data_IF_281905222244
#
_entry.id   IF_281905222244
#
_cell.length_a   1.000
_cell.length_b   1.000
_cell.length_c   1.000
_cell.angle_alpha   90.00
_cell.angle_beta   90.00
_cell.angle_gamma   90.00
#
_symmetry.space_group_name_H-M   'P 1'
#
loop_
_entity.id
_entity.type
_entity.pdbx_description
1 polymer ?
#
# COMPACT_ATOMS: atom_id res chain seq x y z
N UNK A 1 29.00 4.59 -1.65
CA UNK A 1 27.32 3.88 -1.07
C UNK A 1 27.74 2.00 -1.98
N UNK A 2 27.42 1.31 -1.08
CA UNK A 2 27.98 -0.17 -1.42
C UNK A 2 26.47 -0.38 -2.06
N UNK A 3 26.75 -1.38 -3.13
CA UNK A 3 25.28 -1.76 -4.32
C UNK A 3 23.82 -1.97 -3.65
N UNK A 4 24.33 -2.82 -2.10
CA UNK A 4 23.39 -3.57 -1.13
C UNK A 4 22.61 -2.41 -0.43
N UNK A 5 23.34 -1.06 0.04
CA UNK A 5 23.01 0.22 0.55
C UNK A 5 21.84 1.04 -0.08
N UNK A 6 22.21 0.83 -1.76
CA UNK A 6 21.31 1.23 -3.00
C UNK A 6 20.30 0.36 -3.05
N UNK A 7 20.35 -0.82 -3.23
CA UNK A 7 19.25 -1.83 -3.24
C UNK A 7 18.33 -1.45 -1.91
N UNK A 8 18.89 -1.27 -0.93
CA UNK A 8 17.97 -1.16 0.38
C UNK A 8 16.51 0.39 0.13
N UNK A 9 17.65 1.20 -0.24
CA UNK A 9 17.22 2.34 -0.37
C UNK A 9 15.67 2.54 -0.96
N UNK A 10 16.17 1.84 -2.45
CA UNK A 10 15.19 1.71 -3.71
C UNK A 10 13.79 0.86 -2.88
N UNK A 11 14.19 -0.26 -1.77
CA UNK A 11 13.07 -0.97 -1.60
C UNK A 11 12.31 -0.07 -0.67
N UNK A 12 12.86 0.75 0.41
CA UNK A 12 12.52 1.03 1.31
C UNK A 12 11.16 2.50 0.60
N UNK A 13 11.78 2.83 -0.33
CA UNK A 13 11.03 4.05 -1.15
C UNK A 13 9.86 3.64 -1.68
N UNK A 14 9.96 2.02 -2.48
CA UNK A 14 8.35 1.63 -2.80
C UNK A 14 7.67 0.86 -2.05
N UNK A 15 8.43 0.63 -0.37
CA UNK A 15 7.28 0.22 0.46
C UNK A 15 6.75 1.75 0.85
N UNK A 16 7.53 2.75 0.58
CA UNK A 16 6.34 4.12 1.30
C UNK A 16 5.66 4.44 0.27
N UNK A 17 5.91 4.50 -0.85
CA UNK A 17 4.95 4.30 -2.22
C UNK A 17 3.46 3.48 -2.20
N UNK A 18 3.58 2.17 -1.99
CA UNK A 18 2.83 1.13 -1.73
C UNK A 18 1.65 1.40 -0.83
N UNK A 19 2.49 1.55 0.68
CA UNK A 19 1.75 2.57 1.68
C UNK A 19 1.11 3.42 1.60
N UNK A 20 1.95 4.63 0.90
CA UNK A 20 1.23 5.67 0.64
C UNK A 20 -0.06 5.38 -0.45
N UNK A 21 -0.16 4.68 -1.48
CA UNK A 21 -1.12 4.54 -2.39
C UNK A 21 -2.11 3.97 -1.58
N UNK A 22 -1.85 2.85 -1.21
CA UNK A 22 -2.60 1.92 -0.10
C UNK A 22 -3.31 3.11 0.65
N UNK A 23 -3.06 3.42 1.58
CA UNK A 23 -3.95 4.86 2.51
C UNK A 23 -4.88 5.54 1.92
N UNK A 24 -3.74 6.17 0.64
CA UNK A 24 -4.62 7.02 -0.54
C UNK A 24 -6.11 6.33 -0.80
N UNK A 25 -6.08 5.07 -1.45
CA UNK A 25 -6.95 4.19 -1.86
C UNK A 25 -8.01 4.11 -0.70
N UNK A 26 -7.92 3.55 0.19
CA UNK A 26 -8.38 3.03 1.40
C UNK A 26 -9.95 4.52 2.48
N UNK A 27 -8.69 5.22 2.34
CA UNK A 27 -9.05 6.81 2.48
C UNK A 27 -9.79 7.73 1.25
N UNK A 28 -9.42 7.26 0.21
CA UNK A 28 -10.21 8.05 -0.87
C UNK A 28 -11.60 7.70 -1.27
N UNK A 29 -11.78 9.26 -0.45
CA UNK A 29 -13.57 9.97 -0.24
C UNK A 29 -14.00 10.54 -1.39
N UNK A 30 -12.68 11.28 -2.12
CA UNK A 30 -12.99 12.45 -3.67
C UNK A 30 -12.53 11.93 -4.79
N UNK A 31 -13.45 11.29 -4.77
CA UNK A 31 -13.94 11.32 -6.41
C UNK A 31 -14.60 12.94 -5.94
N UNK A 32 -14.64 13.54 -6.81
CA UNK A 32 -15.00 15.28 -6.29
C UNK A 32 -16.53 15.24 -6.18
N UNK A 33 -16.76 16.31 -6.04
CA UNK A 33 -18.27 16.72 -6.21
C UNK A 33 -19.13 16.86 -7.53
N UNK A 34 -18.21 16.84 -8.47
CA UNK A 34 -18.76 16.82 -9.62
C UNK A 34 -19.06 14.94 -10.14
N UNK A 35 -17.82 14.61 -9.68
CA UNK A 35 -18.82 13.01 -10.69
C UNK A 35 -19.35 12.45 -9.66
N UNK A 36 -19.81 12.38 -8.70
CA UNK A 36 -20.98 12.47 -7.34
C UNK A 36 -22.13 13.28 -8.73
N UNK A 37 -22.18 14.55 -8.53
CA UNK A 37 -23.48 14.67 -9.58
C UNK A 37 -23.33 13.72 -10.56
N UNK A 38 -22.54 13.52 -11.50
CA UNK A 38 -22.70 12.87 -12.64
C UNK A 38 -23.01 11.40 -12.54
N UNK A 39 -22.91 10.33 -11.56
CA UNK A 39 -23.00 9.85 -11.43
C UNK A 39 -24.61 9.26 -10.16
N UNK A 40 -24.90 10.39 -9.72
CA UNK A 40 -26.38 10.75 -9.27
C UNK A 40 -27.52 10.92 -10.19
N UNK A 41 -26.80 11.89 -11.49
CA UNK A 41 -27.67 12.39 -12.63
C UNK A 41 -28.07 10.80 -13.42
N UNK A 42 -27.16 10.47 -14.09
CA UNK A 42 -27.17 9.40 -15.02
C UNK A 42 -27.19 8.23 -14.56
N UNK A 43 -26.73 7.45 -13.17
CA UNK A 43 -26.73 6.51 -12.60
C UNK A 43 -27.29 5.96 -11.54
N UNK A 44 -27.88 6.79 -10.95
CA UNK A 44 -28.80 6.51 -9.67
C UNK A 44 -27.98 6.59 -8.42
N UNK A 45 -26.65 6.78 -8.52
CA UNK A 45 -25.79 6.52 -7.56
C UNK A 45 -25.77 5.25 -6.91
N UNK A 46 -25.66 4.22 -8.05
CA UNK A 46 -25.26 2.75 -7.58
C UNK A 46 -24.28 2.42 -7.90
N UNK A 47 -23.57 3.14 -8.99
CA UNK A 47 -22.06 3.33 -9.65
C UNK A 47 -21.10 3.60 -8.82
N UNK A 48 -21.45 4.44 -7.77
CA UNK A 48 -20.41 5.23 -6.93
C UNK A 48 -20.18 3.92 -5.81
N UNK A 49 -21.08 3.58 -5.02
CA UNK A 49 -20.69 2.80 -3.97
C UNK A 49 -19.98 1.46 -4.64
N UNK A 50 -20.30 1.15 -5.85
CA UNK A 50 -19.10 -0.08 -6.10
C UNK A 50 -17.87 0.25 -6.23
N UNK A 51 -18.30 1.91 -6.82
CA UNK A 51 -16.43 1.73 -6.86
C UNK A 51 -15.35 2.38 -5.75
N UNK A 52 -16.13 2.82 -4.91
CA UNK A 52 -15.97 3.07 -3.49
C UNK A 52 -15.65 2.00 -2.91
N UNK A 53 -16.34 0.91 -2.70
CA UNK A 53 -16.02 -0.49 -2.11
C UNK A 53 -14.84 -1.42 -2.75
N UNK A 54 -14.59 -0.83 -4.31
CA UNK A 54 -13.68 -1.68 -5.37
C UNK A 54 -11.94 -0.89 -4.76
N UNK A 55 -12.35 0.66 -4.41
CA UNK A 55 -11.08 1.01 -4.42
C UNK A 55 -10.54 0.95 -2.96
N UNK A 56 -11.20 0.66 -1.64
CA UNK A 56 -11.34 0.58 -0.52
C UNK A 56 -10.53 -0.82 -0.61
N UNK A 57 -10.60 -1.77 -1.42
CA UNK A 57 -10.79 -3.07 -1.76
C UNK A 57 -8.91 -3.16 -1.88
N UNK A 58 -9.03 -2.52 -3.35
CA UNK A 58 -7.20 -2.39 -3.83
C UNK A 58 -6.80 -1.29 -2.80
N UNK A 59 -7.04 -0.68 -2.44
CA UNK A 59 -6.22 -0.09 -1.13
C UNK A 59 -5.72 -0.77 -0.15
N UNK A 60 -6.49 -2.03 0.89
CA UNK A 60 -6.27 -2.69 1.25
C UNK A 60 -5.52 -3.89 0.75
N UNK A 61 -5.34 -4.68 0.00
CA UNK A 61 -4.48 -5.24 -0.60
C UNK A 61 -3.09 -4.76 -0.70
N UNK A 62 -3.23 -3.30 -1.24
CA UNK A 62 -1.52 -3.04 -1.38
C UNK A 62 -1.37 -2.58 0.15
N UNK A 63 -1.70 -1.91 1.37
CA UNK A 63 -1.39 -2.29 2.12
C UNK A 63 -0.80 -3.06 2.97
N UNK A 64 -2.00 -4.39 2.57
CA UNK A 64 -1.47 -5.68 2.94
C UNK A 64 -0.37 -6.65 2.56
N UNK A 65 0.20 -5.84 1.20
CA UNK A 65 1.32 -5.95 0.39
C UNK A 65 2.62 -4.83 1.03
N UNK A 66 2.34 -3.87 1.41
CA UNK A 66 2.95 -3.32 2.35
C UNK A 66 3.62 -3.76 3.19
N UNK A 67 2.90 -4.13 4.22
CA UNK A 67 3.14 -4.74 5.92
C UNK A 67 4.16 -5.86 5.58
N UNK A 68 3.81 -7.10 4.66
CA UNK A 68 3.89 -8.45 4.39
C UNK A 68 5.79 -8.38 3.87
N UNK A 69 5.31 -7.27 3.20
CA UNK A 69 7.25 -6.82 2.08
C UNK A 69 8.12 -6.41 3.24
N UNK A 70 7.34 -5.32 4.28
CA UNK A 70 8.37 -4.90 5.62
C UNK A 70 8.42 -5.88 6.67
N UNK A 71 7.59 -6.92 6.65
CA UNK A 71 7.87 -7.98 7.28
C UNK A 71 9.26 -8.63 6.94
N UNK A 72 9.23 -9.05 5.33
CA UNK A 72 10.19 -9.60 4.96
C UNK A 72 11.46 -8.90 4.49
N UNK A 73 11.31 -7.37 4.41
CA UNK A 73 12.65 -6.36 4.36
C UNK A 73 13.44 -6.38 5.83
N UNK A 74 12.39 -6.40 6.89
CA UNK A 74 13.09 -6.71 8.29
C UNK A 74 13.88 -7.95 8.79
N UNK A 75 13.08 -9.40 8.23
CA UNK A 75 13.45 -10.30 8.36
C UNK A 75 14.84 -10.73 7.69
N UNK A 76 15.05 -10.28 6.46
CA UNK A 76 16.31 -10.40 5.49
C UNK A 76 17.61 -9.57 5.88
N UNK A 77 17.25 -8.21 7.08
CA UNK A 77 18.18 -7.31 7.36
C UNK A 77 18.69 -8.15 7.98
N UNK A 78 17.62 -8.75 9.41
CA UNK A 78 17.83 -8.59 10.79
C UNK A 78 17.87 -10.22 11.19
N UNK A 79 17.43 -10.92 10.71
CA UNK A 79 17.78 -12.84 10.56
C UNK A 79 19.41 -12.79 10.74
N UNK A 80 20.26 -12.17 9.87
CA UNK A 80 21.54 -13.16 10.28
C UNK A 80 21.91 -12.42 11.63
N UNK A 81 21.54 -11.13 12.10
CA UNK A 81 22.25 -10.65 12.94
C UNK A 81 21.24 -11.80 14.55
N UNK A 82 20.03 -12.02 14.11
CA UNK A 82 18.98 -12.84 14.83
C UNK A 82 20.46 -13.99 14.96
N UNK A 83 20.24 -14.87 13.85
CA UNK A 83 21.44 -16.03 14.14
C UNK A 83 22.66 -16.23 14.75
N UNK A 84 23.27 -14.75 14.32
CA UNK A 84 24.75 -15.02 15.06
C UNK A 84 24.44 -14.63 17.35
N UNK A 85 23.09 -14.36 17.66
CA UNK A 85 22.83 -14.13 19.02
C UNK A 85 22.18 -15.53 19.42
N UNK A 86 21.50 -16.46 18.57
CA UNK A 86 21.34 -17.64 18.80
C UNK A 86 22.22 -18.96 18.87
N UNK A 87 23.08 -18.88 18.60
CA UNK A 87 24.57 -19.70 18.88
C UNK A 87 24.06 -20.72 18.08
N UNK A 88 24.14 -21.19 17.38
CA UNK A 88 24.83 -22.59 16.84
C UNK A 88 26.03 -22.11 15.98
#
# INVERSE_FOLDING_TARGET
>A
MNAETILLVFEICFLILFTGFGVRFVFYDEDGPNLDAFYKKYLNGRVRKKYAEFTRTVGFLLLTVSVVYLALLIWNQFSPVVLLFTGD
#
